data_IF_309832200841
#
_entry.id   IF_309832200841
#
_cell.length_a   1.000
_cell.length_b   1.000
_cell.length_c   1.000
_cell.angle_alpha   90.00
_cell.angle_beta   90.00
_cell.angle_gamma   90.00
#
_symmetry.space_group_name_H-M   'P 1'
#
loop_
_entity.id
_entity.type
_entity.pdbx_description
1 polymer ?
#
# COMPACT_ATOMS: atom_id res chain seq x y z
N UNK A 1 1.07 45.77 33.74
CA UNK A 1 0.75 44.65 33.26
C UNK A 1 -0.15 44.36 32.46
N UNK A 2 0.33 44.77 30.76
CA UNK A 2 -0.49 44.71 29.41
C UNK A 2 -0.76 43.22 29.25
N UNK A 3 -2.06 43.02 28.83
CA UNK A 3 -2.66 41.57 28.82
C UNK A 3 -1.89 41.11 27.48
N UNK A 4 -1.10 40.17 27.77
CA UNK A 4 -0.79 39.21 26.71
C UNK A 4 -1.99 38.44 25.76
N UNK A 5 -2.95 38.44 25.57
CA UNK A 5 -4.20 37.56 25.23
C UNK A 5 -4.53 37.36 24.06
N UNK A 6 -3.38 38.30 23.10
CA UNK A 6 -3.81 38.09 21.34
C UNK A 6 -2.46 36.89 20.73
N UNK A 7 -2.10 35.91 20.99
CA UNK A 7 -1.49 35.46 20.65
C UNK A 7 -2.09 34.49 19.77
N UNK A 8 -3.20 34.64 18.28
CA UNK A 8 -3.39 34.09 17.77
C UNK A 8 -4.21 34.82 16.29
N UNK A 9 -3.78 35.72 15.82
CA UNK A 9 -3.98 36.90 14.61
C UNK A 9 -4.46 35.93 13.13
N UNK A 10 -5.36 34.73 14.10
CA UNK A 10 -6.17 34.24 12.88
C UNK A 10 -7.65 34.08 13.31
N UNK A 11 -8.41 34.19 12.18
CA UNK A 11 -9.64 33.97 12.50
C UNK A 11 -10.26 32.30 12.48
N UNK A 12 -11.58 31.90 12.87
CA UNK A 12 -11.60 30.54 12.48
C UNK A 12 -11.63 30.06 11.27
N UNK A 13 -11.88 30.86 9.96
CA UNK A 13 -12.17 30.35 8.75
C UNK A 13 -10.56 30.70 8.21
N UNK A 14 -9.72 31.44 8.46
CA UNK A 14 -8.33 31.61 8.23
C UNK A 14 -7.83 30.05 8.58
N UNK A 15 -7.93 29.48 9.91
CA UNK A 15 -7.79 28.35 10.63
C UNK A 15 -8.20 27.56 9.74
N UNK A 16 -9.24 27.19 9.06
CA UNK A 16 -10.25 25.94 9.15
C UNK A 16 -9.64 25.91 7.44
N UNK A 17 -9.25 27.29 6.58
CA UNK A 17 -8.23 27.38 5.54
C UNK A 17 -7.25 26.38 5.28
N UNK A 18 -6.21 27.25 6.12
CA UNK A 18 -4.99 26.17 6.43
C UNK A 18 -5.07 25.29 6.79
N UNK A 19 -5.64 24.54 7.98
CA UNK A 19 -5.52 23.18 8.34
C UNK A 19 -5.82 22.51 7.02
N UNK A 20 -6.96 22.86 6.13
CA UNK A 20 -7.48 22.08 5.04
C UNK A 20 -6.84 21.81 3.66
N UNK A 21 -6.28 23.02 3.85
CA UNK A 21 -5.28 23.31 2.70
C UNK A 21 -3.63 22.53 3.00
N UNK A 22 -3.33 22.50 4.57
CA UNK A 22 -1.82 21.87 4.56
C UNK A 22 -0.84 23.07 3.93
N UNK A 23 0.15 22.37 4.06
CA UNK A 23 1.46 23.44 3.46
C UNK A 23 2.19 22.60 3.01
N UNK A 24 2.14 22.91 1.66
CA UNK A 24 3.25 22.27 0.78
C UNK A 24 4.42 22.39 1.27
N UNK A 25 5.39 21.89 1.78
CA UNK A 25 6.81 21.98 1.76
C UNK A 25 6.97 21.69 0.27
N UNK A 26 8.69 22.74 -0.29
CA UNK A 26 9.26 23.17 -1.68
C UNK A 26 9.39 21.47 -2.33
N UNK A 27 9.70 20.18 -1.18
CA UNK A 27 10.27 18.60 -1.21
C UNK A 27 9.15 17.40 -1.53
N UNK A 28 8.01 17.95 -1.87
CA UNK A 28 6.89 17.07 -2.19
C UNK A 28 6.28 16.56 -1.04
N UNK A 29 6.08 16.96 0.52
CA UNK A 29 5.64 16.29 1.70
C UNK A 29 4.67 17.30 1.75
N UNK A 30 3.53 16.91 1.85
CA UNK A 30 2.17 17.09 2.20
C UNK A 30 2.38 17.36 4.11
N UNK A 31 3.00 18.41 4.25
CA UNK A 31 2.66 19.00 6.05
C UNK A 31 1.25 19.16 6.26
N UNK A 32 0.62 18.45 7.45
CA UNK A 32 -0.68 18.76 8.11
C UNK A 32 -0.29 19.53 9.33
N UNK A 33 -0.21 21.34 9.16
CA UNK A 33 -0.12 21.87 10.01
C UNK A 33 -1.61 21.87 11.45
N UNK A 34 -1.41 21.68 12.32
CA UNK A 34 -2.82 21.99 13.13
C UNK A 34 -2.06 23.62 13.99
N UNK A 35 -3.22 24.16 13.73
CA UNK A 35 -3.24 25.53 14.42
C UNK A 35 -4.57 25.78 15.23
N UNK A 36 -4.55 25.96 16.64
CA UNK A 36 -5.35 25.38 17.58
C UNK A 36 -5.05 26.56 18.88
N UNK A 37 -6.09 25.99 19.71
CA UNK A 37 -5.60 26.21 21.58
C UNK A 37 -4.81 24.94 21.68
N UNK A 38 -3.69 25.42 22.66
CA UNK A 38 -2.98 23.94 23.59
C UNK A 38 -4.32 22.83 23.56
N UNK A 39 -5.10 23.17 23.82
CA UNK A 39 -6.22 22.04 24.33
C UNK A 39 -6.80 20.99 22.91
N UNK A 40 -7.18 22.23 22.11
CA UNK A 40 -7.49 21.66 20.76
C UNK A 40 -6.14 21.03 19.53
N UNK A 41 -5.41 21.86 19.96
CA UNK A 41 -3.91 21.13 18.75
C UNK A 41 -3.66 19.44 19.47
N UNK A 42 -4.00 19.64 21.40
CA UNK A 42 -3.73 17.76 22.01
C UNK A 42 -4.47 17.36 21.37
N UNK A 43 -5.88 17.86 21.12
CA UNK A 43 -6.94 16.87 20.62
C UNK A 43 -7.16 16.14 19.01
N UNK A 44 -6.67 17.21 18.22
CA UNK A 44 -6.07 16.92 16.91
C UNK A 44 -5.05 15.84 16.63
N UNK A 45 -4.23 16.42 17.20
CA UNK A 45 -3.14 15.64 17.65
C UNK A 45 -3.06 13.94 17.67
N UNK A 46 -4.28 14.15 19.06
CA UNK A 46 -4.57 12.41 19.31
C UNK A 46 -5.23 12.01 18.37
N UNK A 47 -6.10 12.58 17.60
CA UNK A 47 -7.13 12.21 16.65
C UNK A 47 -6.26 11.68 15.52
N UNK A 48 -5.43 12.27 15.23
CA UNK A 48 -4.40 12.11 13.93
C UNK A 48 -3.57 10.66 14.22
N UNK A 49 -2.98 10.64 15.40
CA UNK A 49 -2.55 9.65 16.06
C UNK A 49 -3.02 8.56 16.20
N UNK A 50 -4.72 8.57 16.54
CA UNK A 50 -5.28 7.48 16.20
C UNK A 50 -6.47 7.11 15.38
N UNK A 51 -6.45 8.11 14.36
CA UNK A 51 -7.18 8.01 13.56
C UNK A 51 -6.35 6.88 12.43
N UNK A 52 -7.17 5.64 11.86
CA UNK A 52 -5.67 4.44 11.21
C UNK A 52 -5.58 3.12 12.34
N UNK A 53 -6.15 3.88 13.36
CA UNK A 53 -5.32 2.69 14.13
C UNK A 53 -6.68 1.69 14.91
N UNK A 54 -6.27 0.41 14.19
CA UNK A 54 -6.61 -0.82 14.54
C UNK A 54 -6.22 -2.11 15.15
N UNK A 55 -7.22 -3.11 15.82
CA UNK A 55 -6.91 -4.36 17.27
C UNK A 55 -5.76 -5.04 16.22
N UNK A 56 -5.90 -5.64 15.42
CA UNK A 56 -4.77 -6.40 14.97
C UNK A 56 -4.81 -6.61 13.27
N UNK A 57 -3.83 -7.00 12.74
CA UNK A 57 -3.33 -7.07 11.67
C UNK A 57 -4.38 -7.41 10.53
N UNK A 58 -5.20 -7.87 10.61
CA UNK A 58 -6.35 -8.29 9.84
C UNK A 58 -7.39 -7.23 9.55
N UNK A 59 -7.34 -6.28 10.39
CA UNK A 59 -8.51 -5.29 10.66
C UNK A 59 -7.74 -4.20 9.78
N UNK A 60 -6.15 -4.10 10.33
CA UNK A 60 -5.74 -3.08 9.16
C UNK A 60 -5.41 -3.34 8.06
N UNK A 61 -4.99 -4.86 7.68
CA UNK A 61 -5.22 -4.95 6.49
C UNK A 61 -7.07 -4.74 5.54
N UNK A 62 -7.32 -4.94 6.42
CA UNK A 62 -9.38 -4.86 5.32
C UNK A 62 -9.43 -3.15 5.62
N UNK A 63 -8.70 -2.19 6.05
CA UNK A 63 -8.73 -1.07 6.26
C UNK A 63 -8.06 -0.67 5.30
N UNK A 64 -7.29 -0.90 5.22
CA UNK A 64 -5.50 -0.35 4.13
C UNK A 64 -4.91 -0.86 3.17
N UNK A 65 -5.88 -2.26 2.64
CA UNK A 65 -5.42 -2.47 1.61
C UNK A 65 -6.13 -1.80 0.09
N UNK A 66 -5.14 -1.26 -0.70
CA UNK A 66 -5.62 -0.38 -2.10
C UNK A 66 -5.37 -1.83 -3.00
N UNK A 67 -6.29 -1.62 -4.06
CA UNK A 67 -6.39 -2.48 -4.95
C UNK A 67 -5.66 -1.78 -5.90
N UNK A 68 -4.89 -2.23 -6.76
CA UNK A 68 -3.64 -2.17 -7.59
C UNK A 68 -4.12 -2.53 -8.91
N UNK A 69 -4.69 -3.57 -9.15
CA UNK A 69 -5.02 -4.38 -10.58
C UNK A 69 -6.59 -5.25 -10.27
N UNK A 70 -7.51 -4.64 -10.55
CA UNK A 70 -8.90 -5.54 -10.14
C UNK A 70 -8.76 -6.60 -11.44
N UNK A 71 -9.53 -7.72 -10.77
CA UNK A 71 -9.40 -8.86 -11.30
C UNK A 71 -10.04 -8.93 -12.78
N UNK A 72 -10.79 -8.13 -13.20
CA UNK A 72 -11.89 -7.69 -14.57
C UNK A 72 -10.78 -6.91 -15.46
N UNK A 73 -9.35 -6.09 -14.83
CA UNK A 73 -8.76 -5.65 -15.71
C UNK A 73 -8.86 -5.77 -16.86
N UNK A 74 -9.42 -5.12 -17.89
CA UNK A 74 -8.76 -5.47 -19.39
C UNK A 74 -7.52 -3.74 -19.86
N UNK A 75 -6.19 -4.29 -19.78
CA UNK A 75 -5.40 -3.29 -20.81
C UNK A 75 -5.85 -2.58 -21.92
N UNK A 76 -5.80 -1.38 -21.87
CA UNK A 76 -6.16 -1.03 -22.91
C UNK A 76 -5.02 -0.16 -23.83
N UNK A 77 -3.77 -0.31 -22.88
CA UNK A 77 -2.72 0.18 -23.82
C UNK A 77 -1.43 -0.95 -23.11
N UNK A 78 -1.13 -1.79 -24.20
CA UNK A 78 -0.04 -3.03 -24.00
C UNK A 78 1.28 -2.31 -24.31
N UNK A 79 1.65 -1.62 -22.87
CA UNK A 79 2.78 -0.87 -23.09
C UNK A 79 3.88 -1.26 -22.13
N UNK A 80 4.67 -2.66 -22.13
CA UNK A 80 5.51 -2.91 -21.67
C UNK A 80 6.79 -3.98 -22.01
N UNK A 81 7.08 -4.85 -21.49
CA UNK A 81 8.09 -5.76 -22.07
C UNK A 81 7.00 -7.04 -22.31
N UNK A 82 5.57 -6.81 -22.23
CA UNK A 82 5.12 -8.42 -22.72
C UNK A 82 4.61 -7.63 -23.79
N UNK A 83 4.19 -8.32 -24.86
CA UNK A 83 2.95 -8.10 -25.71
C UNK A 83 1.49 -8.33 -25.27
N UNK A 84 0.68 -8.02 -26.71
CA UNK A 84 -0.84 -8.05 -25.66
C UNK A 84 -1.29 -9.54 -25.28
N UNK A 85 -1.05 -10.80 -26.24
CA UNK A 85 -0.77 -11.93 -26.37
C UNK A 85 -0.40 -12.60 -24.45
N UNK A 86 1.23 -12.38 -24.69
CA UNK A 86 1.50 -12.59 -23.49
C UNK A 86 0.59 -12.06 -22.09
N UNK A 87 0.37 -10.30 -22.33
CA UNK A 87 -0.43 -10.17 -21.19
C UNK A 87 -2.00 -10.12 -20.60
N UNK A 88 -2.33 -10.88 -22.07
CA UNK A 88 -3.81 -11.59 -21.38
C UNK A 88 -2.98 -13.12 -21.00
N UNK A 89 -2.42 -13.90 -21.68
CA UNK A 89 -2.14 -15.14 -20.79
C UNK A 89 -1.49 -15.05 -19.38
N UNK A 90 -0.92 -13.80 -19.18
CA UNK A 90 -0.40 -13.29 -17.73
C UNK A 90 -1.65 -12.86 -16.60
N UNK A 91 -2.77 -12.82 -17.36
CA UNK A 91 -3.52 -11.98 -16.65
C UNK A 91 -4.55 -13.42 -16.26
N UNK A 92 -4.71 -14.20 -17.23
CA UNK A 92 -5.26 -15.23 -16.92
C UNK A 92 -4.67 -16.41 -16.28
N UNK A 93 -3.34 -16.01 -16.14
CA UNK A 93 -2.52 -16.78 -14.70
C UNK A 93 -2.77 -16.27 -13.71
N UNK A 94 -2.87 -14.79 -13.53
CA UNK A 94 -3.06 -14.80 -12.47
C UNK A 94 -4.58 -14.89 -11.80
N UNK A 95 -5.28 -15.11 -12.61
CA UNK A 95 -6.55 -15.20 -11.87
C UNK A 95 -6.51 -16.91 -11.31
N UNK A 96 -5.39 -17.39 -11.51
CA UNK A 96 -5.31 -18.88 -11.59
C UNK A 96 -4.50 -19.34 -10.05
N UNK A 97 -3.78 -17.86 -9.64
CA UNK A 97 -3.06 -17.70 -8.49
C UNK A 97 -3.87 -18.26 -7.31
N UNK A 98 -3.47 -19.07 -6.21
CA UNK A 98 -4.04 -19.11 -5.33
C UNK A 98 -4.48 -17.80 -4.28
N UNK A 99 -5.20 -17.64 -3.60
CA UNK A 99 -5.30 -16.66 -2.61
C UNK A 99 -4.49 -16.37 -1.92
N UNK A 100 -4.13 -14.94 -1.03
CA UNK A 100 -2.99 -15.06 -0.55
C UNK A 100 -1.89 -14.81 -0.35
N UNK A 101 -1.34 -15.18 -2.33
CA UNK A 101 -0.30 -15.60 -2.72
C UNK A 101 0.22 -13.96 -2.41
N UNK A 102 1.64 -13.94 -1.62
CA UNK A 102 2.26 -12.74 -1.86
C UNK A 102 3.72 -12.97 -1.97
N UNK A 103 4.01 -11.60 -3.03
CA UNK A 103 5.66 -11.91 -3.35
C UNK A 103 6.72 -11.01 -3.01
N UNK A 104 5.73 -9.56 -2.97
CA UNK A 104 6.89 -8.61 -1.92
C UNK A 104 6.25 -8.57 -0.61
N UNK A 105 7.65 -8.61 0.06
CA UNK A 105 7.26 -8.61 1.64
C UNK A 105 8.63 -8.16 1.92
N UNK A 106 8.61 -7.21 3.24
CA UNK A 106 9.64 -6.86 3.78
C UNK A 106 10.94 -5.88 3.16
N UNK A 107 10.75 -5.11 2.55
CA UNK A 107 11.29 -3.93 2.65
C UNK A 107 11.48 -2.89 3.80
N UNK A 108 11.70 -3.24 4.83
CA UNK A 108 11.77 -1.60 5.90
C UNK A 108 12.59 -1.00 4.92
N UNK A 109 12.01 0.25 4.81
CA UNK A 109 12.50 2.13 4.25
C UNK A 109 13.58 1.79 5.53
N UNK A 110 14.52 1.14 5.77
CA UNK A 110 15.85 1.61 6.80
C UNK A 110 16.16 3.16 6.48
N UNK A 111 15.86 3.87 7.77
CA UNK A 111 16.42 5.00 7.74
C UNK A 111 16.59 5.66 9.46
N UNK A 112 15.46 5.30 10.26
CA UNK A 112 15.37 4.97 11.48
C UNK A 112 14.62 4.07 12.22
N UNK A 113 15.15 3.99 13.91
CA UNK A 113 14.45 3.00 14.80
C UNK A 113 12.89 3.13 14.54
N UNK A 114 12.26 4.48 14.19
CA UNK A 114 11.06 4.83 14.05
C UNK A 114 9.87 4.47 12.92
N UNK A 115 10.13 3.82 11.99
CA UNK A 115 9.62 3.72 10.53
C UNK A 115 9.71 2.27 10.31
N UNK A 116 9.24 1.34 11.16
CA UNK A 116 9.06 -0.23 10.58
C UNK A 116 7.73 -0.21 10.21
N UNK A 117 8.12 0.12 8.67
CA UNK A 117 6.57 -0.21 7.53
C UNK A 117 7.24 -0.71 6.77
N UNK A 118 6.42 -2.20 6.61
CA UNK A 118 6.36 -3.22 5.69
C UNK A 118 5.35 -2.87 4.53
N UNK A 119 5.92 -2.71 3.00
CA UNK A 119 5.43 -3.17 1.83
C UNK A 119 4.88 -4.48 1.68
N UNK A 120 3.35 -4.88 1.51
CA UNK A 120 3.19 -6.16 1.07
C UNK A 120 2.45 -6.10 0.02
N UNK A 121 2.48 -6.68 -1.25
CA UNK A 121 1.97 -7.09 -2.42
C UNK A 121 1.30 -8.50 -2.53
N UNK A 122 0.12 -8.64 -2.76
CA UNK A 122 -0.39 -9.90 -2.07
C UNK A 122 -2.26 -10.26 -3.44
N UNK A 123 -2.31 -11.53 -3.71
CA UNK A 123 -3.76 -11.19 -4.37
C UNK A 123 -4.79 -11.62 -3.27
N UNK A 124 -5.88 -10.71 -3.50
CA UNK A 124 -7.11 -10.98 -2.67
C UNK A 124 -7.90 -11.85 -2.36
N UNK A 125 -8.54 -12.22 -1.28
CA UNK A 125 -9.80 -12.85 -1.53
C UNK A 125 -10.99 -12.79 -2.96
N UNK A 126 -10.64 -11.84 -3.92
CA UNK A 126 -11.59 -11.51 -4.57
C UNK A 126 -10.43 -11.45 -6.19
N UNK A 127 -9.56 -12.26 -6.17
CA UNK A 127 -8.46 -12.18 -7.11
C UNK A 127 -7.68 -10.63 -7.63
N UNK A 128 -8.29 -10.08 -6.78
CA UNK A 128 -7.27 -9.08 -7.01
C UNK A 128 -6.11 -8.01 -6.51
N UNK A 129 -4.80 -7.79 -7.41
CA UNK A 129 -3.66 -7.49 -7.15
C UNK A 129 -4.21 -6.49 -6.41
N UNK A 130 -3.86 -6.71 -5.16
CA UNK A 130 -3.22 -5.68 -3.87
C UNK A 130 -2.27 -5.36 -3.19
N UNK A 131 -2.13 -4.21 -2.61
CA UNK A 131 -0.81 -3.70 -2.15
C UNK A 131 -1.09 -3.36 -0.66
N UNK A 132 -0.21 -3.06 0.38
CA UNK A 132 -0.53 -2.35 1.89
C UNK A 132 0.44 -2.31 1.57
N UNK A 133 1.21 -0.96 2.45
CA UNK A 133 2.06 -0.49 3.55
C UNK A 133 1.50 -0.48 5.34
N UNK A 134 1.93 -1.77 5.76
CA UNK A 134 1.48 -2.31 7.54
C UNK A 134 2.69 -0.92 8.09
N UNK A 135 1.91 -0.20 8.53
CA UNK A 135 2.29 0.72 9.69
C UNK A 135 2.04 -0.11 11.00
N UNK A 136 3.30 -0.94 11.66
CA UNK A 136 3.11 -1.32 13.13
C UNK A 136 2.80 -0.58 14.06
N UNK A 137 3.29 0.75 14.00
CA UNK A 137 2.49 1.70 15.31
C UNK A 137 0.91 1.84 15.45
N UNK A 138 0.46 1.78 14.08
CA UNK A 138 -1.21 1.64 14.06
C UNK A 138 -1.45 0.34 14.45
N UNK A 139 -1.02 -0.58 14.63
CA UNK A 139 -1.54 -1.67 14.75
C UNK A 139 -1.63 -2.16 16.96
N UNK A 140 -2.59 -1.69 17.17
CA UNK A 140 -2.49 -1.95 19.00
C UNK A 140 -2.31 -3.58 19.18
N UNK A 141 -2.15 -4.34 18.65
CA UNK A 141 -1.56 -5.51 19.48
C UNK A 141 -0.10 -5.65 19.32
N UNK A 142 0.63 -4.75 18.28
CA UNK A 142 2.42 -4.14 17.95
C UNK A 142 2.65 -3.46 19.27
N UNK A 143 1.77 -2.57 20.07
CA UNK A 143 1.91 -1.77 20.38
C UNK A 143 3.03 -1.99 21.77
N UNK A 144 2.58 -2.82 22.32
CA UNK A 144 3.52 -3.26 23.60
C UNK A 144 4.58 -4.02 23.03
N UNK A 145 4.76 -3.91 22.09
CA UNK A 145 6.22 -5.05 21.44
C UNK A 145 6.48 -4.03 20.37
N UNK A 146 6.93 -3.17 19.64
CA UNK A 146 7.10 -2.62 18.52
C UNK A 146 8.73 -2.49 18.10
N UNK A 147 9.26 -2.47 18.90
CA UNK A 147 10.51 -2.82 19.21
C UNK A 147 11.55 -4.08 18.85
N UNK A 148 10.60 -4.95 19.40
CA UNK A 148 10.57 -6.49 18.97
C UNK A 148 10.00 -7.18 17.80
N UNK A 149 9.46 -6.52 17.34
CA UNK A 149 8.43 -7.13 15.82
C UNK A 149 9.86 -7.08 14.25
N UNK A 150 9.83 -8.38 14.58
CA UNK A 150 10.68 -8.53 13.48
C UNK A 150 9.78 -8.66 12.43
N UNK A 151 10.33 -8.74 10.97
CA UNK A 151 9.57 -8.80 9.47
C UNK A 151 9.35 -10.41 9.71
N UNK A 152 9.97 -11.40 10.69
CA UNK A 152 9.70 -12.68 10.82
C UNK A 152 8.21 -13.01 11.38
N UNK A 153 8.44 -12.28 12.16
CA UNK A 153 6.54 -11.80 13.07
C UNK A 153 5.55 -11.68 12.31
N UNK A 154 5.84 -10.31 11.71
CA UNK A 154 4.83 -9.99 10.49
C UNK A 154 4.40 -11.32 9.55
N UNK A 155 5.35 -11.35 9.21
CA UNK A 155 5.41 -12.79 8.47
C UNK A 155 4.87 -14.05 8.81
N UNK A 156 5.00 -14.95 10.28
CA UNK A 156 3.87 -15.64 10.65
C UNK A 156 2.08 -14.62 11.10
N UNK A 157 1.93 -13.83 11.45
CA UNK A 157 0.96 -13.37 11.52
C UNK A 157 0.33 -13.47 9.80
N UNK A 158 0.85 -12.85 8.91
CA UNK A 158 0.36 -12.95 7.99
C UNK A 158 0.23 -14.06 6.69
N UNK A 159 1.22 -15.35 7.53
CA UNK A 159 0.87 -16.88 7.14
C UNK A 159 -0.31 -17.49 7.91
N UNK A 160 -1.12 -16.58 8.89
CA UNK A 160 -1.85 -17.29 10.20
C UNK A 160 -3.27 -16.84 9.18
N UNK A 161 -3.20 -15.63 8.85
CA UNK A 161 -4.23 -15.03 7.78
C UNK A 161 -4.38 -15.36 7.16
N UNK A 162 -3.55 -16.86 5.75
CA UNK A 162 -3.73 -17.78 4.80
C UNK A 162 -2.96 -16.43 3.81
N UNK A 163 -2.25 -15.55 4.19
CA UNK A 163 -0.56 -15.17 2.55
C UNK A 163 0.38 -16.03 3.22
N UNK A 164 0.94 -16.08 1.90
CA UNK A 164 2.08 -17.31 1.76
C UNK A 164 2.99 -16.46 0.63
N UNK A 165 3.82 -15.95 1.47
CA UNK A 165 4.79 -15.25 1.22
C UNK A 165 5.76 -15.90 0.35
N UNK A 166 6.37 -15.33 -0.67
CA UNK A 166 7.81 -15.94 -1.64
C UNK A 166 9.13 -15.86 -0.52
N UNK A 167 9.61 -16.39 -0.13
CA UNK A 167 11.31 -16.40 0.12
C UNK A 167 11.90 -15.57 -0.34
N UNK A 168 12.52 -14.33 -0.81
CA UNK A 168 13.04 -14.02 -1.52
C UNK A 168 14.25 -14.22 -1.83
N UNK A 169 15.12 -14.99 -1.25
CA UNK A 169 16.35 -15.44 -0.95
C UNK A 169 16.70 -17.06 -0.98
N UNK A 170 15.92 -18.32 -0.95
CA UNK A 170 16.27 -19.09 -1.12
C UNK A 170 15.23 -19.62 -2.23
N UNK A 171 16.25 -19.73 -3.78
CA UNK A 171 16.24 -20.40 -4.59
C UNK A 171 15.39 -22.15 -4.36
N UNK A 172 15.33 -22.62 -3.39
CA UNK A 172 15.15 -23.46 -2.72
C UNK A 172 14.47 -23.63 -1.72
N UNK A 173 13.53 -22.94 -1.21
CA UNK A 173 12.46 -23.22 -0.19
C UNK A 173 11.29 -21.97 -0.54
N UNK A 174 10.59 -22.60 -1.79
CA UNK A 174 9.28 -22.81 -1.98
C UNK A 174 8.78 -24.05 -1.94
N UNK A 175 8.73 -25.02 -1.24
CA UNK A 175 7.57 -25.59 -0.83
C UNK A 175 6.45 -25.38 -1.00
N UNK A 176 5.70 -25.03 -1.63
CA UNK A 176 4.08 -25.08 -2.42
C UNK A 176 4.17 -26.65 -1.95
N UNK A 177 3.61 -26.63 -0.55
CA UNK A 177 3.43 -28.12 0.16
C UNK A 177 2.30 -28.20 -0.70
N UNK A 178 2.41 -29.13 -1.70
CA UNK A 178 1.67 -30.16 -2.45
C UNK A 178 1.56 -29.27 -3.76
N UNK A 179 2.92 -29.49 -4.35
CA UNK A 179 3.25 -29.97 -6.32
C UNK A 179 2.26 -29.06 -7.12
N UNK A 180 2.54 -27.59 -6.68
CA UNK A 180 1.81 -26.43 -7.77
C UNK A 180 2.72 -25.74 -7.98
N UNK A 181 3.50 -26.25 -9.12
CA UNK A 181 4.05 -24.84 -9.80
C UNK A 181 2.62 -24.41 -10.85
N UNK A 182 2.51 -23.05 -10.87
CA UNK A 182 1.89 -22.66 -11.85
C UNK A 182 2.19 -23.08 -12.88
N UNK A 183 1.62 -24.50 -13.35
CA UNK A 183 2.05 -25.16 -14.74
C UNK A 183 0.83 -24.57 -16.06
N UNK A 184 1.74 -23.40 -16.95
CA UNK A 184 0.73 -22.98 -17.97
C UNK A 184 -0.15 -24.39 -18.65
N UNK A 185 -0.90 -24.02 -19.09
CA UNK A 185 -1.97 -25.06 -20.13
C UNK A 185 -1.15 -25.55 -20.64
N UNK A 186 -0.06 -25.64 -21.57
CA UNK A 186 0.68 -26.54 -21.86
C UNK A 186 1.86 -27.49 -20.87
N UNK A 187 1.47 -27.50 -19.71
CA UNK A 187 2.33 -27.73 -18.86
C UNK A 187 4.32 -27.43 -18.56
N UNK A 188 4.22 -26.61 -18.43
CA UNK A 188 5.70 -25.49 -18.75
C UNK A 188 5.23 -24.50 -17.48
N UNK A 189 6.22 -25.01 -16.46
CA UNK A 189 6.31 -24.31 -14.86
C UNK A 189 6.81 -22.91 -15.00
N UNK A 190 6.14 -21.76 -14.23
CA UNK A 190 6.60 -20.27 -14.37
C UNK A 190 7.00 -20.34 -13.19
N UNK A 191 8.42 -19.89 -13.35
CA UNK A 191 9.64 -19.35 -12.59
C UNK A 191 8.95 -18.06 -11.42
N UNK A 192 8.47 -18.13 -10.06
CA UNK A 192 8.38 -17.45 -9.30
C UNK A 192 8.66 -15.97 -9.59
N UNK A 193 10.05 -15.50 -10.59
CA UNK A 193 10.89 -14.34 -11.22
C UNK A 193 9.78 -13.98 -11.51
N UNK A 194 9.59 -14.80 -12.90
CA UNK A 194 8.67 -14.41 -13.79
C UNK A 194 6.67 -13.99 -13.80
N UNK A 195 6.35 -14.82 -12.67
CA UNK A 195 5.36 -13.53 -11.95
C UNK A 195 5.67 -12.39 -11.29
N UNK A 196 6.30 -12.37 -10.65
CA UNK A 196 6.97 -10.73 -10.10
C UNK A 196 7.23 -10.37 -10.54
N UNK A 197 8.13 -10.61 -11.85
CA UNK A 197 7.86 -9.25 -13.00
C UNK A 197 7.26 -9.35 -13.84
N UNK A 198 5.89 -9.98 -14.44
CA UNK A 198 4.67 -9.79 -14.80
C UNK A 198 3.68 -9.00 -14.24
N UNK A 199 3.68 -8.96 -12.28
CA UNK A 199 2.72 -8.07 -11.68
C UNK A 199 3.31 -6.97 -11.80
N UNK A 200 4.73 -6.51 -11.75
CA UNK A 200 5.17 -5.23 -11.89
C UNK A 200 5.06 -4.30 -12.97
N UNK A 201 5.24 -5.04 -13.78
CA UNK A 201 4.72 -4.58 -15.51
C UNK A 201 3.28 -4.17 -15.73
N UNK A 202 2.79 -5.10 -15.27
CA UNK A 202 0.85 -4.78 -15.21
C UNK A 202 0.16 -3.57 -14.00
N UNK A 203 1.47 -3.46 -13.45
CA UNK A 203 1.39 -2.54 -11.96
C UNK A 203 1.40 -1.10 -12.94
N UNK A 204 3.02 -1.06 -13.35
CA UNK A 204 3.24 -0.23 -13.83
C UNK A 204 2.64 0.14 -15.56
N UNK A 205 1.81 -0.36 -16.19
CA UNK A 205 0.48 0.25 -17.37
C UNK A 205 -0.28 0.42 -16.50
N UNK A 206 -1.07 -0.34 -15.15
CA UNK A 206 -2.57 0.83 -14.99
C UNK A 206 -1.67 1.63 -14.43
N UNK A 207 -1.25 2.13 -13.99
CA UNK A 207 -0.90 3.34 -13.18
C UNK A 207 -0.45 4.39 -14.33
N UNK A 208 0.10 3.80 -15.56
CA UNK A 208 0.57 4.88 -16.29
C UNK A 208 -1.26 5.49 -16.91
N UNK A 209 -1.89 4.09 -17.40
CA UNK A 209 -3.20 4.38 -17.62
C UNK A 209 -4.05 5.87 -16.18
N UNK A 210 -3.95 5.39 -15.60
CA UNK A 210 -5.16 6.32 -14.14
C UNK A 210 -3.91 7.95 -14.48
N UNK A 211 -2.88 7.45 -14.63
CA UNK A 211 -2.11 9.52 -14.84
C UNK A 211 -2.56 9.97 -16.35
N UNK A 212 -2.53 9.24 -17.55
CA UNK A 212 -3.20 9.48 -18.67
C UNK A 212 -4.96 9.97 -18.68
N UNK A 213 -5.19 9.11 -17.84
CA UNK A 213 -7.30 9.24 -17.28
C UNK A 213 -7.49 11.00 -16.34
N UNK A 214 -6.11 10.77 -15.88
CA UNK A 214 -6.10 11.91 -14.64
C UNK A 214 -6.02 13.16 -15.46
N UNK A 215 -5.07 13.02 -16.50
CA UNK A 215 -4.46 14.62 -17.25
C UNK A 215 -5.63 14.77 -18.19
N UNK A 216 -6.41 13.55 -19.11
CA UNK A 216 -7.32 13.76 -19.64
C UNK A 216 -8.74 14.73 -18.95
N UNK A 217 -8.87 14.46 -17.58
CA UNK A 217 -9.73 14.61 -16.96
C UNK A 217 -9.45 16.43 -16.57
N UNK A 218 -7.99 16.62 -16.16
CA UNK A 218 -7.76 17.73 -16.12
C UNK A 218 -7.56 19.17 -17.11
N UNK A 219 -7.45 18.75 -18.35
CA UNK A 219 -7.25 19.30 -19.55
C UNK A 219 -9.16 19.21 -19.78
N UNK A 220 -10.03 18.20 -19.46
CA UNK A 220 -11.39 18.88 -19.35
C UNK A 220 -11.93 20.06 -18.58
N UNK A 221 -11.40 19.65 -17.34
CA UNK A 221 -11.76 21.26 -16.16
C UNK A 221 -10.80 22.22 -16.73
N UNK A 222 -9.86 22.54 -16.99
CA UNK A 222 -9.52 23.51 -17.02
C UNK A 222 -9.06 24.50 -18.40
N UNK A 223 -9.19 23.58 -19.50
CA UNK A 223 -8.87 24.10 -20.75
C UNK A 223 -10.23 25.06 -20.97
N UNK A 224 -10.33 26.26 -20.59
CA UNK A 224 -11.41 27.07 -21.32
C UNK A 224 -10.90 27.77 -22.38
#
# INVERSE_FOLDING_TARGET
MENFKNLTGLTPEEKKAINKEGFENVNGTEGALLIGSKEEVERQRKILETEGQTTDLATYIKMHKKIVIPNDYEPKNYKGNFNKEQTEEFLELVKNVPKGFCWEGYRSSLSSEDEKKWNVSFIDNHKNLAEILIDGKKINSFKNNLYRISSNQIRMELYDLGFHPTKRNSIDSIEITNGEFLKKKNGEEILVKEMVNGFECLKMMRQKELEQEAEQQKHKEFDF
#
